data_IF_909881350371
#
_entry.id   IF_909881350371
#
_cell.length_a   1.000
_cell.length_b   1.000
_cell.length_c   1.000
_cell.angle_alpha   90.00
_cell.angle_beta   90.00
_cell.angle_gamma   90.00
#
_symmetry.space_group_name_H-M   'P 1'
#
loop_
_entity.id
_entity.type
_entity.pdbx_description
1 polymer ?
#
# COMPACT_ATOMS: atom_id res chain seq x y z
N UNK A 1 14.72 4.73 -31.14
CA UNK A 1 14.31 4.17 -29.99
C UNK A 1 13.47 4.65 -29.25
N UNK A 2 12.41 4.29 -28.47
CA UNK A 2 11.41 4.78 -27.74
C UNK A 2 11.58 4.78 -26.02
N UNK A 3 12.45 5.63 -25.31
CA UNK A 3 12.57 5.19 -23.58
C UNK A 3 11.69 6.71 -23.17
N UNK A 4 11.86 6.45 -22.16
CA UNK A 4 11.40 7.21 -20.94
C UNK A 4 12.46 8.27 -20.21
N UNK A 5 12.63 9.49 -19.91
CA UNK A 5 13.34 10.84 -19.46
C UNK A 5 14.22 9.92 -18.33
N UNK A 6 12.80 8.87 -17.39
CA UNK A 6 13.73 8.41 -16.07
C UNK A 6 14.48 7.48 -16.44
N UNK A 7 15.35 6.92 -17.69
CA UNK A 7 16.02 6.36 -18.01
C UNK A 7 17.42 6.80 -17.88
N UNK A 8 17.43 8.26 -18.96
CA UNK A 8 18.47 9.26 -18.82
C UNK A 8 18.96 9.48 -17.48
N UNK A 9 17.89 9.79 -16.18
CA UNK A 9 17.88 9.99 -15.18
C UNK A 9 19.01 8.96 -14.21
N UNK A 10 18.38 7.91 -14.33
CA UNK A 10 18.67 6.69 -14.32
C UNK A 10 20.27 6.47 -14.53
N UNK A 11 20.72 6.60 -15.98
CA UNK A 11 22.03 6.44 -16.31
C UNK A 11 22.77 7.99 -15.99
N UNK A 12 22.50 8.82 -15.29
CA UNK A 12 23.31 10.18 -14.84
C UNK A 12 23.19 9.12 -13.50
N UNK A 13 22.19 9.05 -12.75
CA UNK A 13 22.46 9.02 -11.20
C UNK A 13 23.25 7.95 -11.12
N UNK A 14 23.34 6.44 -11.92
CA UNK A 14 24.22 5.51 -11.80
C UNK A 14 25.99 5.74 -12.74
N UNK A 15 25.90 6.52 -13.29
CA UNK A 15 27.03 6.70 -14.08
C UNK A 15 27.11 6.13 -15.36
N UNK A 16 26.26 5.21 -16.13
CA UNK A 16 26.16 4.34 -16.80
C UNK A 16 26.32 4.83 -18.45
N UNK A 17 27.47 5.14 -18.60
CA UNK A 17 28.43 5.63 -20.12
C UNK A 17 29.50 6.74 -19.98
N UNK A 18 30.44 6.13 -20.83
CA UNK A 18 31.15 6.86 -21.10
C UNK A 18 31.56 8.19 -20.79
N UNK A 19 32.74 8.41 -20.02
CA UNK A 19 32.97 9.69 -19.01
C UNK A 19 34.61 9.61 -19.81
N UNK A 20 35.23 8.93 -20.68
CA UNK A 20 36.43 9.46 -21.08
C UNK A 20 36.22 10.73 -21.95
N UNK A 21 37.33 11.84 -21.71
CA UNK A 21 37.03 12.83 -22.37
C UNK A 21 35.53 13.59 -22.89
N UNK A 22 34.48 13.12 -21.20
CA UNK A 22 33.24 14.12 -21.42
C UNK A 22 33.74 15.45 -21.85
N UNK A 23 32.80 16.00 -22.37
CA UNK A 23 33.07 17.33 -22.93
C UNK A 23 31.27 17.74 -23.01
N UNK A 24 31.30 19.09 -22.82
CA UNK A 24 29.48 19.71 -23.20
C UNK A 24 29.81 20.12 -24.78
N UNK A 25 28.66 20.18 -25.41
CA UNK A 25 28.56 20.73 -26.39
C UNK A 25 28.99 21.59 -27.14
N UNK A 26 29.73 22.55 -26.59
CA UNK A 26 30.80 24.00 -27.01
C UNK A 26 32.06 23.07 -26.66
N UNK A 27 32.68 22.01 -26.21
CA UNK A 27 33.85 21.51 -26.09
C UNK A 27 34.62 21.44 -25.20
N UNK A 28 33.96 22.40 -23.88
CA UNK A 28 34.56 22.16 -22.22
C UNK A 28 34.88 20.62 -21.48
N UNK A 29 35.64 20.81 -21.01
CA UNK A 29 35.91 19.47 -20.65
C UNK A 29 35.12 19.25 -19.26
N UNK A 30 34.37 18.21 -18.82
CA UNK A 30 33.40 18.00 -17.82
C UNK A 30 33.98 16.88 -16.95
N UNK A 31 34.36 16.98 -15.47
CA UNK A 31 34.34 16.10 -14.97
C UNK A 31 33.19 15.95 -13.74
N UNK A 32 33.11 15.19 -13.33
CA UNK A 32 31.63 14.96 -12.04
C UNK A 32 31.78 15.08 -11.26
N UNK A 33 31.93 15.52 -10.12
CA UNK A 33 32.23 15.40 -8.67
C UNK A 33 31.38 14.71 -8.10
N UNK A 34 29.90 15.03 -8.16
CA UNK A 34 28.91 14.97 -7.53
C UNK A 34 27.46 15.02 -8.32
N UNK A 35 26.70 13.97 -8.74
CA UNK A 35 25.77 13.55 -9.28
C UNK A 35 24.70 14.85 -9.01
N UNK A 36 24.59 14.84 -8.00
CA UNK A 36 23.62 15.46 -7.28
C UNK A 36 22.11 14.43 -6.40
N UNK A 37 21.62 14.79 -5.95
CA UNK A 37 20.22 14.35 -5.29
C UNK A 37 19.14 13.98 -6.54
N UNK A 38 19.08 13.02 -6.80
CA UNK A 38 17.57 12.56 -7.46
C UNK A 38 16.55 13.31 -6.91
N UNK A 39 15.44 14.50 -7.76
CA UNK A 39 14.32 14.89 -6.88
C UNK A 39 13.47 14.39 -7.84
N UNK A 40 12.26 13.54 -6.83
CA UNK A 40 10.86 13.33 -7.22
C UNK A 40 10.13 14.41 -7.64
N UNK A 41 9.92 15.51 -6.53
CA UNK A 41 9.18 16.65 -6.36
C UNK A 41 9.54 17.73 -7.80
N UNK A 42 8.58 18.73 -7.61
CA UNK A 42 9.20 19.69 -8.61
C UNK A 42 10.71 20.61 -8.28
N UNK A 43 11.00 21.20 -9.45
CA UNK A 43 12.32 22.02 -9.79
C UNK A 43 13.23 20.86 -10.47
N UNK A 44 14.62 20.84 -10.52
CA UNK A 44 15.14 20.71 -11.33
C UNK A 44 15.40 19.04 -10.94
N UNK A 45 16.06 18.08 -11.83
CA UNK A 45 16.12 16.49 -11.74
C UNK A 45 17.17 16.05 -10.42
N UNK A 46 18.17 16.53 -10.60
CA UNK A 46 19.30 16.22 -9.34
C UNK A 46 19.46 17.84 -8.75
N UNK A 47 19.57 18.01 -7.36
CA UNK A 47 20.00 18.89 -7.04
C UNK A 47 20.85 18.50 -5.97
N UNK A 48 21.69 20.15 -5.70
CA UNK A 48 23.16 19.99 -5.09
C UNK A 48 24.24 19.03 -5.53
N UNK A 49 24.48 19.06 -7.03
CA UNK A 49 25.88 18.74 -8.13
C UNK A 49 26.51 19.53 -8.18
N UNK A 50 27.91 18.93 -7.80
CA UNK A 50 28.99 19.62 -8.06
C UNK A 50 29.90 19.01 -9.67
N UNK A 51 30.00 19.64 -10.53
CA UNK A 51 30.52 19.74 -11.63
C UNK A 51 32.14 20.31 -11.77
N UNK A 52 33.10 19.76 -12.32
CA UNK A 52 34.25 20.86 -12.64
C UNK A 52 34.28 21.05 -14.41
N UNK A 53 33.63 22.53 -14.93
CA UNK A 53 34.15 22.95 -16.78
C UNK A 53 35.43 23.21 -17.10
N UNK A 54 36.26 22.91 -17.47
CA UNK A 54 37.27 23.77 -18.07
C UNK A 54 38.12 24.14 -16.24
N UNK A 55 38.21 23.14 -15.67
CA UNK A 55 39.06 23.84 -14.62
C UNK A 55 38.29 24.60 -13.67
N UNK A 56 36.97 25.11 -13.63
CA UNK A 56 35.99 25.75 -12.77
C UNK A 56 34.98 24.92 -12.44
N UNK A 57 35.19 24.95 -11.10
CA UNK A 57 34.25 23.99 -9.90
C UNK A 57 32.78 24.67 -9.49
N UNK A 58 32.21 24.36 -9.98
CA UNK A 58 30.81 25.07 -10.38
C UNK A 58 29.43 23.84 -9.24
N UNK A 59 28.59 24.62 -8.07
CA UNK A 59 27.81 23.95 -7.79
C UNK A 59 26.33 24.21 -8.10
N UNK A 60 25.33 23.50 -7.67
CA UNK A 60 24.19 24.02 -8.25
C UNK A 60 23.33 22.68 -8.82
N UNK A 61 22.47 22.70 -9.76
CA UNK A 61 21.68 21.65 -10.16
C UNK A 61 21.82 20.97 -11.27
N UNK A 62 21.42 19.58 -11.47
CA UNK A 62 21.56 19.01 -13.11
C UNK A 62 19.94 19.08 -13.52
N UNK A 63 20.15 19.13 -14.93
CA UNK A 63 18.68 18.92 -15.36
C UNK A 63 18.47 17.76 -16.62
N UNK A 64 17.56 16.55 -16.46
CA UNK A 64 17.75 15.86 -17.84
C UNK A 64 16.58 15.56 -18.47
N UNK A 65 17.32 15.98 -19.84
CA UNK A 65 16.29 15.95 -20.51
C UNK A 65 16.04 14.91 -21.90
N UNK A 66 15.72 14.56 -22.49
CA UNK A 66 15.27 13.59 -23.78
C UNK A 66 16.03 14.51 -25.08
N UNK A 67 15.52 15.55 -24.83
CA UNK A 67 16.16 16.70 -26.21
C UNK A 67 16.08 18.02 -25.73
N UNK A 68 17.36 18.68 -26.01
CA UNK A 68 17.55 19.81 -25.24
C UNK A 68 16.27 20.99 -25.83
N UNK A 69 15.55 20.60 -26.70
CA UNK A 69 14.17 21.88 -26.85
C UNK A 69 13.22 21.48 -25.79
N UNK A 70 13.53 20.37 -24.89
CA UNK A 70 12.11 20.10 -24.32
C UNK A 70 12.67 21.28 -22.46
N UNK A 71 14.05 21.63 -22.34
CA UNK A 71 13.41 22.85 -21.66
C UNK A 71 12.98 23.93 -21.53
N UNK A 72 12.90 24.34 -23.11
CA UNK A 72 11.35 25.57 -23.99
C UNK A 72 10.06 24.77 -23.25
N UNK A 73 9.63 23.92 -23.51
CA UNK A 73 8.65 23.31 -23.97
C UNK A 73 8.04 22.79 -22.56
N UNK A 74 9.18 22.82 -21.22
CA UNK A 74 8.32 22.65 -19.73
C UNK A 74 8.23 24.42 -19.23
N UNK A 75 8.94 25.06 -19.93
CA UNK A 75 9.14 26.73 -19.86
C UNK A 75 9.93 27.25 -18.65
N UNK A 76 11.21 26.13 -17.91
CA UNK A 76 12.39 26.31 -17.13
C UNK A 76 12.70 27.54 -17.76
N UNK A 77 13.06 28.12 -18.50
CA UNK A 77 13.30 29.34 -18.57
C UNK A 77 12.65 30.50 -18.44
N UNK A 78 11.66 30.38 -17.52
CA UNK A 78 10.66 31.23 -17.12
C UNK A 78 10.78 31.25 -15.89
N UNK A 79 11.15 29.62 -15.17
CA UNK A 79 11.00 29.87 -14.17
C UNK A 79 12.09 29.89 -12.54
N UNK A 80 12.54 30.41 -11.77
CA UNK A 80 13.58 30.64 -10.95
C UNK A 80 13.95 29.48 -10.29
N UNK A 81 13.28 28.29 -10.08
CA UNK A 81 13.86 27.56 -9.92
C UNK A 81 15.15 26.48 -10.77
N UNK A 82 14.99 27.15 -11.53
CA UNK A 82 15.81 26.56 -12.60
C UNK A 82 16.93 27.17 -12.75
N UNK A 83 17.36 28.69 -12.22
CA UNK A 83 18.40 29.41 -12.55
C UNK A 83 19.91 28.58 -12.06
N UNK A 84 19.57 27.56 -11.30
CA UNK A 84 20.73 27.12 -10.61
C UNK A 84 21.40 25.80 -10.63
N UNK A 85 20.65 25.47 -12.33
CA UNK A 85 21.00 24.50 -13.16
C UNK A 85 22.42 24.98 -13.47
N UNK A 86 23.64 24.04 -13.12
CA UNK A 86 25.11 24.55 -13.46
C UNK A 86 25.17 23.55 -14.77
N UNK A 87 24.49 22.24 -15.31
CA UNK A 87 24.73 21.34 -16.23
C UNK A 87 23.19 21.04 -16.76
N UNK A 88 23.04 21.34 -17.96
CA UNK A 88 21.89 20.16 -18.84
C UNK A 88 22.23 18.74 -19.52
N UNK A 89 21.76 17.69 -19.10
CA UNK A 89 21.78 16.36 -19.63
C UNK A 89 21.47 15.92 -20.40
N UNK A 90 21.44 15.70 -21.90
CA UNK A 90 20.25 15.50 -22.89
C UNK A 90 20.87 13.99 -23.16
N UNK A 91 20.09 13.40 -23.76
CA UNK A 91 20.22 12.46 -24.79
C UNK A 91 20.83 13.01 -26.15
N UNK A 92 19.93 14.26 -27.05
CA UNK A 92 19.93 14.62 -28.38
C UNK A 92 20.13 16.38 -27.60
N UNK A 93 21.41 16.88 -28.13
CA UNK A 93 21.32 18.04 -28.33
C UNK A 93 20.87 18.54 -30.02
N UNK A 94 19.48 19.00 -29.69
CA UNK A 94 19.16 19.65 -31.51
C UNK A 94 18.46 21.08 -31.44
N UNK A 95 18.74 21.72 -29.83
CA UNK A 95 18.71 23.17 -29.77
C UNK A 95 19.87 23.76 -28.79
N UNK A 96 20.22 24.91 -29.34
CA UNK A 96 20.78 26.12 -28.04
C UNK A 96 19.97 26.13 -26.57
N UNK A 97 20.02 25.68 -25.60
CA UNK A 97 19.27 26.36 -24.23
C UNK A 97 20.31 27.43 -23.94
N UNK A 98 19.59 28.49 -23.31
CA UNK A 98 20.01 29.86 -22.72
C UNK A 98 19.29 29.56 -21.18
N UNK A 99 20.22 30.08 -20.37
CA UNK A 99 19.94 30.78 -18.83
C UNK A 99 18.89 32.00 -19.20
N UNK A 100 18.28 31.97 -18.00
CA UNK A 100 17.58 33.41 -17.93
C UNK A 100 18.01 34.87 -17.83
N UNK A 101 19.55 34.33 -18.11
CA UNK A 101 20.34 36.02 -18.06
C UNK A 101 20.94 35.60 -19.04
N UNK A 102 20.77 34.88 -20.17
CA UNK A 102 20.84 34.88 -21.16
C UNK A 102 22.13 34.37 -21.99
N UNK A 103 22.96 33.65 -20.77
CA UNK A 103 24.25 33.09 -20.98
C UNK A 103 24.11 31.74 -21.59
N UNK A 104 24.66 30.90 -22.49
CA UNK A 104 24.65 29.59 -23.10
C UNK A 104 24.75 28.25 -21.64
N UNK A 105 23.71 27.18 -21.48
CA UNK A 105 23.57 26.61 -20.70
C UNK A 105 24.30 25.74 -21.13
N UNK A 106 25.42 25.10 -20.34
CA UNK A 106 26.25 24.13 -20.39
C UNK A 106 25.88 22.65 -20.74
N UNK A 107 26.03 22.39 -21.78
CA UNK A 107 24.93 21.22 -22.18
C UNK A 107 25.93 19.79 -22.35
N UNK A 108 25.53 19.01 -21.83
CA UNK A 108 25.98 17.63 -22.28
C UNK A 108 25.29 15.96 -22.94
N UNK A 109 25.63 15.54 -24.54
CA UNK A 109 25.12 15.24 -24.95
C UNK A 109 25.55 13.22 -24.45
N UNK A 110 24.63 12.87 -24.50
CA UNK A 110 24.90 11.53 -23.63
C UNK A 110 24.24 10.31 -25.01
N UNK A 111 24.30 10.72 -26.17
CA UNK A 111 24.12 10.17 -27.38
C UNK A 111 25.56 9.37 -28.03
N UNK A 112 25.24 8.06 -28.05
CA UNK A 112 26.48 7.10 -28.37
C UNK A 112 27.68 6.96 -26.98
N UNK A 113 27.40 7.42 -25.64
CA UNK A 113 27.86 7.19 -24.80
C UNK A 113 27.28 6.16 -23.73
N UNK A 114 26.15 5.91 -23.85
CA UNK A 114 25.71 5.36 -22.77
C UNK A 114 26.18 4.15 -23.01
N UNK A 115 26.58 3.25 -22.16
CA UNK A 115 27.24 1.65 -22.47
C UNK A 115 26.10 0.56 -23.40
N UNK A 116 26.75 -0.12 -24.16
CA UNK A 116 25.43 -1.01 -24.80
C UNK A 116 24.81 -2.03 -23.87
N UNK A 117 25.87 -2.51 -22.89
CA UNK A 117 25.05 -3.33 -21.88
C UNK A 117 23.78 -2.97 -21.87
N UNK A 118 23.87 -1.73 -20.75
CA UNK A 118 22.60 -0.87 -20.32
C UNK A 118 21.00 -1.19 -20.94
N UNK A 119 21.58 -0.41 -22.60
CA UNK A 119 20.59 -0.81 -23.44
C UNK A 119 19.95 -1.93 -23.30
N UNK A 120 20.97 -2.95 -23.38
CA UNK A 120 20.11 -4.37 -23.58
C UNK A 120 19.57 -4.34 -22.42
N UNK A 121 19.80 -4.54 -21.15
CA UNK A 121 19.53 -4.63 -19.50
C UNK A 121 17.73 -3.85 -19.80
N UNK A 122 17.94 -3.12 -20.15
CA UNK A 122 16.60 -1.94 -20.40
C UNK A 122 15.65 -2.56 -21.49
N UNK A 123 16.07 -2.59 -22.31
CA UNK A 123 15.67 -3.47 -23.82
C UNK A 123 14.72 -4.63 -22.98
N UNK A 124 15.24 -5.46 -22.45
CA UNK A 124 15.44 -6.58 -22.04
C UNK A 124 14.11 -6.65 -20.75
N UNK A 125 13.91 -5.27 -20.24
CA UNK A 125 12.81 -5.10 -18.82
C UNK A 125 11.65 -4.35 -19.32
N UNK A 126 11.93 -3.95 -20.37
CA UNK A 126 10.48 -3.01 -21.33
C UNK A 126 9.99 -4.27 -22.37
N UNK A 127 10.18 -5.53 -21.99
CA UNK A 127 8.96 -6.65 -22.32
C UNK A 127 7.82 -6.27 -21.80
N UNK A 128 6.59 -5.55 -22.28
CA UNK A 128 5.80 -5.47 -21.86
C UNK A 128 4.45 -6.45 -21.92
N UNK A 129 5.02 -7.30 -22.15
CA UNK A 129 3.93 -8.88 -22.28
C UNK A 129 4.20 -9.84 -21.16
N UNK A 130 4.95 -9.48 -20.15
CA UNK A 130 5.29 -10.06 -18.86
C UNK A 130 4.47 -9.02 -17.82
N UNK A 131 3.78 -10.05 -16.83
CA UNK A 131 3.21 -9.35 -15.48
C UNK A 131 4.69 -9.25 -14.68
N UNK A 132 5.39 -9.21 -14.71
CA UNK A 132 7.00 -9.53 -13.89
C UNK A 132 8.05 -9.46 -14.80
N UNK A 133 8.65 -7.85 -15.02
CA UNK A 133 9.38 -7.34 -16.11
C UNK A 133 10.71 -8.17 -15.98
N UNK A 134 11.47 -8.37 -14.30
CA UNK A 134 12.11 -9.02 -13.95
C UNK A 134 12.30 -10.43 -14.03
N UNK A 135 11.17 -11.15 -14.96
CA UNK A 135 11.07 -12.67 -14.40
C UNK A 135 12.13 -13.47 -14.71
N UNK A 136 12.79 -12.98 -16.33
CA UNK A 136 13.84 -13.62 -17.21
C UNK A 136 14.70 -13.74 -16.40
N UNK A 137 15.07 -13.07 -15.40
CA UNK A 137 16.47 -13.02 -14.63
C UNK A 137 16.10 -12.80 -12.89
N UNK A 138 15.04 -13.26 -12.71
CA UNK A 138 14.91 -12.78 -11.19
C UNK A 138 15.67 -13.87 -10.26
N UNK A 139 15.81 -15.17 -10.69
CA UNK A 139 16.87 -16.22 -9.37
C UNK A 139 18.17 -15.68 -9.87
N UNK A 140 18.23 -14.91 -10.54
CA UNK A 140 20.09 -14.67 -11.01
C UNK A 140 20.43 -13.75 -10.12
N UNK A 141 19.14 -12.73 -9.58
CA UNK A 141 19.57 -11.58 -8.49
C UNK A 141 19.78 -11.86 -7.17
N UNK A 142 20.51 -11.69 -6.58
CA UNK A 142 21.33 -12.43 -5.51
C UNK A 142 20.46 -12.42 -4.56
N UNK A 143 20.42 -12.66 -3.43
CA UNK A 143 18.80 -13.36 -2.40
C UNK A 143 18.58 -11.86 -1.58
N UNK A 144 19.80 -11.84 -0.97
CA UNK A 144 19.98 -10.32 -0.27
C UNK A 144 19.25 -9.07 -0.85
N UNK A 145 19.34 -8.98 -2.05
CA UNK A 145 18.67 -8.16 -2.80
C UNK A 145 17.53 -8.35 -2.95
N UNK A 146 17.18 -9.79 -3.37
CA UNK A 146 15.63 -9.97 -3.74
C UNK A 146 14.76 -9.26 -1.87
N UNK A 147 15.28 -9.87 -1.02
CA UNK A 147 14.64 -9.96 -0.01
C UNK A 147 14.62 -8.10 0.62
N UNK A 148 15.44 -7.18 0.17
CA UNK A 148 15.83 -6.10 0.41
C UNK A 148 14.57 -5.34 -0.40
N UNK A 149 14.18 -5.79 -1.55
CA UNK A 149 13.33 -5.39 -2.08
C UNK A 149 11.96 -5.58 -1.83
N UNK A 150 11.90 -6.66 -1.56
CA UNK A 150 10.81 -7.08 -0.70
C UNK A 150 9.95 -6.43 0.46
N UNK A 151 11.13 -6.52 1.56
CA UNK A 151 11.02 -5.50 2.93
C UNK A 151 11.02 -4.38 2.57
N UNK A 152 11.56 -3.56 1.55
CA UNK A 152 11.50 -2.07 1.54
C UNK A 152 9.53 -2.35 0.76
N UNK A 153 9.26 -2.91 -0.10
CA UNK A 153 7.95 -2.94 -0.37
C UNK A 153 6.74 -3.07 0.47
N UNK A 154 7.26 -4.04 1.41
CA UNK A 154 6.41 -4.63 3.00
C UNK A 154 6.25 -3.12 3.19
N UNK A 155 7.71 -2.37 3.83
CA UNK A 155 7.53 -1.46 4.99
C UNK A 155 6.49 -0.19 3.91
N UNK A 156 6.66 0.13 2.82
CA UNK A 156 5.62 0.98 1.97
C UNK A 156 4.26 1.27 2.01
N UNK A 157 3.98 -0.26 1.98
CA UNK A 157 2.48 -0.76 1.75
C UNK A 157 1.83 -1.07 3.42
N UNK A 158 2.94 -1.02 4.33
CA UNK A 158 2.26 -1.02 5.93
C UNK A 158 2.07 1.00 6.37
N UNK A 159 3.43 1.30 5.55
CA UNK A 159 2.89 3.24 5.54
C UNK A 159 2.01 3.62 4.87
N UNK A 160 1.38 3.04 3.78
CA UNK A 160 -0.23 3.32 2.71
C UNK A 160 -1.49 3.47 4.33
N UNK A 161 -0.93 1.89 4.43
CA UNK A 161 -2.50 1.44 5.56
C UNK A 161 -2.20 2.63 6.87
N UNK A 162 -0.96 2.31 7.02
CA UNK A 162 -0.96 3.40 8.94
C UNK A 162 -1.90 4.85 8.30
N UNK A 163 -1.16 5.58 7.13
CA UNK A 163 -2.05 6.60 6.61
C UNK A 163 -3.42 6.47 6.97
N UNK A 164 -4.06 5.34 6.04
CA UNK A 164 -5.56 5.12 6.42
C UNK A 164 -6.09 4.75 7.79
N UNK A 165 -5.64 4.59 8.72
CA UNK A 165 -6.02 4.59 10.07
C UNK A 165 -5.58 6.03 11.09
N UNK A 166 -4.66 6.68 10.43
CA UNK A 166 -4.77 7.90 11.10
C UNK A 166 -5.69 8.76 10.64
N UNK A 167 -6.13 8.37 9.44
CA UNK A 167 -7.40 9.55 8.82
C UNK A 167 -8.36 9.41 9.80
N UNK A 168 -8.50 7.64 9.95
CA UNK A 168 -9.67 7.42 10.68
C UNK A 168 -9.51 8.30 12.26
N UNK A 169 -8.46 8.38 12.52
CA UNK A 169 -8.03 8.87 14.28
C UNK A 169 -8.20 10.03 13.83
N UNK A 170 -7.88 10.79 12.95
CA UNK A 170 -8.40 12.60 12.79
C UNK A 170 -9.85 12.40 12.77
N UNK A 171 -10.75 11.65 12.07
CA UNK A 171 -11.78 11.89 12.60
C UNK A 171 -12.69 11.28 13.55
N UNK A 172 -11.83 10.64 13.89
CA UNK A 172 -12.40 10.21 15.74
C UNK A 172 -11.73 11.30 17.06
N UNK A 173 -11.14 11.93 16.87
CA UNK A 173 -10.31 13.09 17.45
C UNK A 173 -8.93 12.51 18.15
N UNK A 174 -8.63 11.85 17.83
CA UNK A 174 -7.60 10.97 18.80
C UNK A 174 -8.15 9.83 19.72
N UNK A 175 -9.38 9.27 19.26
CA UNK A 175 -9.66 7.88 20.04
C UNK A 175 -9.57 6.98 19.31
N UNK A 176 -8.24 6.43 20.12
CA UNK A 176 -8.14 5.02 19.24
C UNK A 176 -8.78 3.88 19.60
N UNK A 177 -9.67 3.67 20.42
CA UNK A 177 -10.10 2.62 20.61
C UNK A 177 -11.73 2.37 19.97
N UNK A 178 -12.09 3.99 19.26
CA UNK A 178 -12.93 3.96 18.36
C UNK A 178 -12.37 3.97 16.91
N UNK A 179 -10.88 4.17 16.98
CA UNK A 179 -9.95 4.00 15.36
C UNK A 179 -10.13 2.40 15.12
N UNK A 180 -9.73 1.90 16.57
CA UNK A 180 -9.45 0.74 16.17
C UNK A 180 -10.69 -0.53 15.67
N UNK A 181 -11.86 -0.29 16.22
CA UNK A 181 -13.03 -0.63 16.20
C UNK A 181 -13.33 -0.49 14.49
N UNK A 182 -13.42 1.08 14.18
CA UNK A 182 -13.81 1.56 12.70
C UNK A 182 -12.77 0.99 12.05
N UNK A 183 -11.65 0.88 12.31
CA UNK A 183 -10.99 -0.33 11.35
C UNK A 183 -11.11 -1.52 11.07
N UNK A 184 -11.52 -2.36 12.33
CA UNK A 184 -11.76 -3.86 12.65
C UNK A 184 -12.86 -3.76 11.61
N UNK A 185 -14.16 -3.13 11.37
CA UNK A 185 -14.87 -3.29 10.99
C UNK A 185 -14.72 -3.18 9.08
N UNK A 186 -14.21 -2.18 8.82
CA UNK A 186 -13.40 -1.61 7.36
C UNK A 186 -13.08 -2.98 6.91
N UNK A 187 -12.05 -4.07 7.85
CA UNK A 187 -11.44 -5.45 7.19
C UNK A 187 -12.11 -6.64 7.48
N UNK A 188 -13.37 -6.41 8.30
CA UNK A 188 -14.54 -7.01 7.93
C UNK A 188 -15.14 -7.48 6.71
N UNK A 189 -15.36 -6.42 6.28
CA UNK A 189 -15.74 -6.00 5.01
C UNK A 189 -14.92 -6.94 3.73
N UNK A 190 -13.50 -7.14 3.79
CA UNK A 190 -12.86 -7.84 3.03
C UNK A 190 -12.56 -6.62 1.53
N UNK A 191 -12.80 -6.94 0.38
CA UNK A 191 -12.47 -6.54 -0.33
C UNK A 191 -13.77 -5.63 -1.20
N UNK A 192 -14.60 -6.69 -0.98
CA UNK A 192 -16.17 -6.37 -1.55
C UNK A 192 -16.88 -5.26 -0.45
N UNK A 193 -16.74 -5.67 0.60
CA UNK A 193 -18.09 -4.48 1.60
C UNK A 193 -17.27 -3.78 2.52
N UNK A 194 -16.06 -3.60 2.11
CA UNK A 194 -15.07 -3.03 3.05
C UNK A 194 -15.79 -1.32 3.62
N UNK A 195 -15.94 -0.87 2.43
CA UNK A 195 -16.41 0.56 2.29
C UNK A 195 -17.69 0.91 3.50
N UNK A 196 -18.92 -0.14 3.33
CA UNK A 196 -19.94 0.10 3.96
C UNK A 196 -19.88 -0.56 4.76
N UNK A 197 -19.19 -1.22 5.40
CA UNK A 197 -18.26 -2.13 6.53
C UNK A 197 -18.12 -0.33 7.39
N UNK A 198 -17.14 0.55 7.26
CA UNK A 198 -16.58 1.50 7.71
C UNK A 198 -17.95 2.40 7.74
N UNK A 199 -18.48 2.52 6.71
CA UNK A 199 -19.86 3.51 7.11
C UNK A 199 -20.93 3.10 8.00
N UNK A 200 -21.03 1.56 7.99
CA UNK A 200 -21.89 1.40 9.60
C UNK A 200 -21.41 1.44 10.82
N UNK A 201 -19.34 1.47 10.89
CA UNK A 201 -18.91 1.38 11.91
C UNK A 201 -18.86 3.09 12.37
N UNK A 202 -19.12 3.61 11.22
CA UNK A 202 -18.97 5.33 11.82
C UNK A 202 -20.35 6.00 11.99
N UNK A 203 -21.69 5.27 11.67
CA UNK A 203 -22.75 5.57 12.32
C UNK A 203 -22.85 5.22 13.25
N UNK A 204 -22.53 4.21 14.45
CA UNK A 204 -22.82 3.35 15.58
C UNK A 204 -21.18 3.87 16.51
N UNK A 205 -20.97 4.59 17.22
CA UNK A 205 -19.95 4.73 17.98
C UNK A 205 -19.73 3.54 18.88
N UNK A 206 -18.08 3.22 19.00
CA UNK A 206 -18.37 2.17 19.88
C UNK A 206 -18.53 2.18 21.25
N UNK A 207 -18.49 3.21 21.82
CA UNK A 207 -19.32 3.34 23.31
C UNK A 207 -20.42 3.32 23.61
N UNK A 208 -21.50 3.06 22.55
CA UNK A 208 -22.82 2.33 22.36
C UNK A 208 -22.95 1.13 22.53
N UNK A 209 -22.14 0.52 21.78
CA UNK A 209 -21.79 -1.10 21.93
C UNK A 209 -21.33 -1.21 23.00
N UNK A 210 -20.43 -1.13 23.80
CA UNK A 210 -19.77 -1.33 25.07
C UNK A 210 -20.58 -0.76 26.08
N UNK A 211 -21.46 -0.43 26.02
CA UNK A 211 -22.32 -0.27 27.25
C UNK A 211 -23.16 -1.93 27.29
N UNK A 212 -23.86 -1.72 26.20
CA UNK A 212 -24.20 -3.01 26.20
C UNK A 212 -24.00 -4.45 25.38
N UNK A 213 -22.59 -4.71 25.55
CA UNK A 213 -21.86 -5.66 25.25
C UNK A 213 -22.29 -6.87 25.96
N UNK A 214 -22.75 -7.21 27.14
CA UNK A 214 -23.28 -8.22 28.01
C UNK A 214 -24.66 -9.10 27.36
N UNK A 215 -25.27 -8.10 26.47
CA UNK A 215 -26.34 -8.72 25.05
C UNK A 215 -26.06 -8.57 23.67
N UNK A 216 -25.82 -9.55 23.51
CA UNK A 216 -25.37 -9.76 22.01
C UNK A 216 -26.54 -9.30 21.07
N UNK A 217 -27.63 -9.81 21.74
CA UNK A 217 -28.71 -9.15 20.91
C UNK A 217 -29.10 -8.10 20.86
N UNK A 218 -28.65 -7.32 21.37
CA UNK A 218 -28.65 -5.59 21.44
C UNK A 218 -27.75 -5.39 20.31
N UNK A 219 -26.23 -5.41 20.30
CA UNK A 219 -25.27 -5.56 19.64
C UNK A 219 -25.50 -6.10 17.87
N UNK A 220 -26.18 -7.27 17.93
CA UNK A 220 -27.06 -7.36 16.44
C UNK A 220 -28.49 -6.72 15.81
N UNK A 221 -28.96 -6.45 16.68
CA UNK A 221 -30.04 -5.21 16.54
C UNK A 221 -29.50 -3.58 15.99
N UNK A 222 -29.20 -3.48 16.87
CA UNK A 222 -28.15 -1.92 16.95
C UNK A 222 -27.11 -2.27 15.40
N UNK A 223 -26.47 -2.97 15.01
CA UNK A 223 -25.76 -3.36 13.61
C UNK A 223 -26.25 -3.43 12.70
N UNK A 224 -27.26 -4.76 12.48
CA UNK A 224 -28.02 -5.13 11.39
C UNK A 224 -29.23 -4.26 11.05
N UNK A 225 -29.61 -3.43 12.22
CA UNK A 225 -30.92 -2.30 12.14
C UNK A 225 -30.23 -1.55 10.88
N UNK A 226 -29.21 -0.52 11.64
CA UNK A 226 -28.44 0.37 11.08
C UNK A 226 -27.87 0.03 9.53
N UNK A 227 -27.31 -1.10 9.56
CA UNK A 227 -26.75 -1.97 8.01
C UNK A 227 -27.95 -1.69 7.07
N UNK A 228 -29.46 -1.25 7.68
CA UNK A 228 -30.40 -2.08 6.51
C UNK A 228 -30.53 -3.54 6.19
N UNK A 229 -30.14 -4.33 7.10
CA UNK A 229 -30.36 -5.70 6.32
C UNK A 229 -31.39 -6.56 7.23
N UNK A 230 -31.68 -5.83 8.12
CA UNK A 230 -32.76 -6.46 9.15
C UNK A 230 -34.42 -6.29 8.20
N UNK A 231 -35.21 -7.21 8.33
CA UNK A 231 -36.59 -7.46 7.42
C UNK A 231 -37.37 -6.58 8.59
N UNK A 232 -38.65 -5.80 7.90
CA UNK A 232 -39.25 -4.85 8.74
C UNK A 232 -40.35 -5.80 9.50
N UNK A 233 -40.59 -6.83 9.30
CA UNK A 233 -41.60 -7.99 9.93
C UNK A 233 -40.96 -9.30 9.72
N UNK A 234 -41.15 -9.88 10.71
CA UNK A 234 -40.74 -11.32 10.94
C UNK A 234 -42.13 -12.30 12.13
N UNK A 235 -42.31 -13.41 11.88
CA UNK A 235 -43.00 -14.29 12.42
C UNK A 235 -41.97 -14.90 13.19
N UNK A 236 -40.67 -15.01 13.27
CA UNK A 236 -39.63 -15.46 13.99
C UNK A 236 -39.47 -14.76 14.99
N UNK A 237 -39.40 -15.46 16.71
CA UNK A 237 -39.95 -14.78 17.83
C UNK A 237 -38.07 -14.10 18.23
N UNK A 238 -37.27 -14.29 17.44
CA UNK A 238 -35.53 -14.03 17.64
C UNK A 238 -35.98 -12.68 16.74
N UNK A 239 -35.98 -12.85 15.33
CA UNK A 239 -36.21 -11.65 14.83
C UNK A 239 -36.71 -10.40 15.12
N UNK A 240 -38.33 -11.00 15.42
CA UNK A 240 -39.29 -9.71 15.94
C UNK A 240 -38.70 -9.05 17.35
N UNK A 241 -37.83 -9.95 17.96
CA UNK A 241 -36.71 -9.20 19.02
C UNK A 241 -35.71 -8.22 18.73
N UNK A 242 -35.20 -8.49 17.75
CA UNK A 242 -34.62 -7.47 17.25
C UNK A 242 -34.93 -6.14 16.53
N UNK A 243 -36.08 -6.58 15.61
CA UNK A 243 -36.97 -5.26 15.25
C UNK A 243 -37.08 -4.57 16.62
N UNK A 244 -37.99 -4.67 17.37
CA UNK A 244 -38.00 -4.14 18.40
C UNK A 244 -37.33 -3.29 19.42
N UNK A 245 -35.48 -4.21 19.91
CA UNK A 245 -34.68 -3.87 20.37
C UNK A 245 -34.16 -2.86 19.22
N UNK A 246 -33.89 -2.72 18.12
CA UNK A 246 -33.70 -1.60 17.34
C UNK A 246 -34.45 -0.37 17.19
N UNK A 247 -35.94 -0.35 17.12
CA UNK A 247 -37.09 0.28 16.79
C UNK A 247 -36.49 1.45 18.47
N UNK A 248 -35.80 0.78 19.41
CA UNK A 248 -35.70 1.07 20.86
C UNK A 248 -34.53 2.17 20.37
N UNK A 249 -33.65 1.74 20.53
CA UNK A 249 -32.28 2.10 20.29
C UNK A 249 -32.16 3.01 18.83
N UNK A 250 -32.75 3.04 18.07
CA UNK A 250 -32.83 3.85 17.30
C UNK A 250 -33.28 5.35 17.28
N UNK A 251 -34.83 5.21 17.89
CA UNK A 251 -34.98 6.43 18.80
C UNK A 251 -34.73 7.11 20.11
N UNK A 252 -33.72 6.01 20.75
CA UNK A 252 -33.23 6.50 21.98
C UNK A 252 -31.38 7.07 21.51
N UNK A 253 -30.96 6.78 20.57
CA UNK A 253 -29.88 7.72 19.80
C UNK A 253 -29.86 8.60 18.91
N UNK A 254 -31.44 8.75 18.59
CA UNK A 254 -31.68 9.33 17.32
C UNK A 254 -31.16 9.53 16.25
N UNK A 255 -30.49 7.29 15.89
CA UNK A 255 -30.60 7.29 14.65
C UNK A 255 -31.61 7.53 13.25
N UNK A 256 -30.87 8.63 12.56
CA UNK A 256 -32.25 9.02 11.53
C UNK A 256 -31.66 8.56 10.08
N UNK A 257 -30.85 7.84 10.15
CA UNK A 257 -29.93 7.53 8.36
C UNK A 257 -29.14 6.14 8.47
N UNK A 258 -29.97 5.55 8.47
CA UNK A 258 -29.64 3.54 8.55
C UNK A 258 -28.87 3.52 7.08
N UNK A 259 -27.85 2.75 6.86
CA UNK A 259 -27.67 2.12 5.57
C UNK A 259 -28.30 1.65 5.00
N UNK A 260 -28.86 1.72 3.51
CA UNK A 260 -29.64 0.56 2.36
C UNK A 260 -29.06 -0.45 2.19
N UNK A 261 -30.12 -1.45 2.09
CA UNK A 261 -29.67 -2.86 1.34
C UNK A 261 -28.45 -2.96 0.10
N UNK A 262 -29.12 -2.06 -0.64
CA UNK A 262 -27.76 -1.54 -1.71
C UNK A 262 -26.60 -1.37 -2.13
N UNK A 263 -26.27 -0.97 -0.47
CA UNK A 263 -24.85 -0.54 -0.54
C UNK A 263 -24.23 -2.06 0.18
N UNK A 264 -24.74 -3.37 0.22
CA UNK A 264 -24.56 -4.35 0.63
C UNK A 264 -24.34 -5.43 -0.81
N UNK A 265 -23.48 -5.54 -0.50
CA UNK A 265 -22.91 -6.77 -1.97
C UNK A 265 -22.86 -8.44 -1.54
N UNK A 266 -23.69 -8.98 -1.85
CA UNK A 266 -23.76 -10.67 -1.64
C UNK A 266 -23.73 -11.48 -2.33
N UNK A 267 -24.20 -10.89 -3.87
CA UNK A 267 -23.21 -11.65 -5.26
C UNK A 267 -21.69 -12.06 -5.07
N UNK A 268 -21.16 -12.65 -5.82
CA UNK A 268 -19.92 -13.17 -5.59
C UNK A 268 -19.55 -13.28 -3.93
N UNK A 269 -19.56 -13.27 -3.31
CA UNK A 269 -19.10 -13.81 -1.86
C UNK A 269 -19.50 -14.78 -1.43
N UNK A 270 -18.89 -15.54 -1.22
CA UNK A 270 -19.47 -16.75 -0.57
C UNK A 270 -20.45 -17.06 1.10
N UNK A 271 -21.65 -17.69 0.96
CA UNK A 271 -22.30 -17.10 2.34
C UNK A 271 -22.19 -16.86 3.32
N UNK A 272 -20.64 -17.63 3.83
CA UNK A 272 -19.95 -17.52 5.04
C UNK A 272 -19.43 -16.53 4.58
N UNK A 273 -19.65 -15.46 3.97
CA UNK A 273 -18.81 -14.33 3.99
C UNK A 273 -19.93 -13.00 3.59
N UNK A 274 -21.11 -12.96 3.55
CA UNK A 274 -22.34 -12.25 4.01
C UNK A 274 -22.17 -11.31 4.93
N UNK A 275 -22.65 -9.73 4.34
CA UNK A 275 -22.59 -8.47 5.04
C UNK A 275 -23.38 -9.28 6.85
N UNK A 276 -24.41 -10.28 6.81
CA UNK A 276 -25.06 -10.28 7.63
C UNK A 276 -24.40 -11.34 8.53
N UNK A 277 -24.20 -12.04 8.39
CA UNK A 277 -23.11 -13.43 8.92
C UNK A 277 -21.98 -12.34 9.47
N UNK A 278 -21.38 -11.49 8.59
CA UNK A 278 -19.61 -10.83 9.33
C UNK A 278 -20.27 -9.83 10.08
N UNK A 279 -21.44 -9.14 10.11
CA UNK A 279 -21.95 -8.24 11.17
C UNK A 279 -22.42 -8.99 12.58
N UNK A 280 -23.04 -10.43 12.27
CA UNK A 280 -23.33 -10.89 13.47
C UNK A 280 -21.65 -11.63 14.12
N UNK A 281 -20.97 -12.04 13.48
CA UNK A 281 -19.59 -12.39 13.99
C UNK A 281 -19.16 -11.64 14.88
N UNK A 282 -18.87 -9.64 14.49
CA UNK A 282 -18.63 -8.92 14.53
C UNK A 282 -19.13 -8.35 16.15
N UNK A 283 -20.68 -8.80 16.42
CA UNK A 283 -21.67 -8.30 17.63
C UNK A 283 -20.67 -9.60 18.25
N UNK A 284 -20.54 -10.60 18.40
CA UNK A 284 -20.16 -11.86 18.98
C UNK A 284 -18.37 -11.24 19.75
N UNK A 285 -17.93 -10.71 18.18
CA UNK A 285 -16.57 -10.48 18.84
C UNK A 285 -16.79 -9.30 19.85
N UNK A 286 -17.50 -8.46 19.46
CA UNK A 286 -17.29 -6.65 20.53
C UNK A 286 -18.12 -7.49 21.59
N UNK A 287 -18.77 -8.39 21.92
CA UNK A 287 -19.79 -8.92 23.48
C UNK A 287 -18.85 -9.22 24.20
N UNK A 288 -17.38 -9.88 23.50
CA UNK A 288 -16.03 -10.32 24.35
C UNK A 288 -14.78 -9.62 24.69
N UNK A 289 -14.82 -8.50 23.56
CA UNK A 289 -13.74 -7.26 23.71
C UNK A 289 -14.62 -6.23 24.28
N UNK A 290 -14.51 -5.69 25.59
CA UNK A 290 -14.50 -4.51 26.37
C UNK A 290 -13.88 -3.30 25.73
N UNK A 291 -12.39 -3.63 25.44
CA UNK A 291 -11.72 -2.66 24.80
C UNK A 291 -10.95 -3.19 23.81
N UNK A 292 -11.29 -3.33 22.54
CA UNK A 292 -10.70 -3.89 21.31
C UNK A 292 -9.28 -3.34 21.29
N UNK A 293 -8.90 -2.19 21.50
CA UNK A 293 -7.39 -1.82 21.49
C UNK A 293 -6.65 -2.21 22.01
N UNK A 294 -7.02 -2.21 23.25
CA UNK A 294 -6.38 -2.71 24.83
C UNK A 294 -5.42 -4.28 24.58
N UNK A 295 -6.73 -5.43 24.20
CA UNK A 295 -6.68 -6.48 24.00
C UNK A 295 -5.93 -7.13 22.73
N UNK A 296 -5.91 -5.99 21.86
CA UNK A 296 -5.24 -5.96 20.34
C UNK A 296 -3.84 -5.75 20.73
N UNK A 297 -3.38 -4.66 22.03
CA UNK A 297 -2.29 -3.96 21.93
C UNK A 297 -1.11 -5.01 23.37
N UNK A 298 -2.28 -5.73 23.93
CA UNK A 298 -1.21 -6.81 24.91
C UNK A 298 -0.60 -7.93 24.62
N UNK A 299 0.28 -7.91 25.02
CA UNK A 299 1.69 -8.31 25.17
C UNK A 299 1.76 -9.79 24.57
N UNK A 300 1.05 -9.88 23.57
CA UNK A 300 1.04 -11.69 23.24
C UNK A 300 1.42 -11.95 21.58
N UNK A 301 2.29 -11.98 21.31
CA UNK A 301 2.86 -11.93 19.84
C UNK A 301 2.51 -13.87 19.28
N UNK A 302 2.01 -14.28 20.09
CA UNK A 302 1.56 -15.63 19.32
C UNK A 302 0.26 -14.93 18.63
N UNK A 303 -0.20 -15.90 17.26
CA UNK A 303 -1.25 -16.27 16.78
C UNK A 303 -2.62 -16.97 17.12
N UNK A 304 -2.11 -17.76 18.44
CA UNK A 304 -2.80 -18.05 19.77
C UNK A 304 -3.68 -17.33 20.46
N UNK A 305 -3.30 -15.78 20.39
CA UNK A 305 -4.27 -15.21 21.76
C UNK A 305 -5.13 -14.99 20.74
N UNK A 306 -4.82 -14.32 19.06
CA UNK A 306 -5.64 -13.65 18.28
C UNK A 306 -6.82 -14.62 18.23
N UNK A 307 -6.64 -15.98 18.26
CA UNK A 307 -7.85 -17.08 17.64
C UNK A 307 -9.01 -16.56 19.02
N UNK A 308 -8.44 -16.15 20.40
CA UNK A 308 -9.00 -16.61 21.37
C UNK A 308 -10.34 -14.96 21.58
N UNK A 309 -9.34 -13.85 20.46
CA UNK A 309 -9.84 -12.76 20.80
C UNK A 309 -10.97 -12.66 19.19
N UNK A 310 -10.59 -12.68 18.65
CA UNK A 310 -11.28 -12.58 16.82
C UNK A 310 -12.38 -14.12 16.45
N UNK A 311 -12.21 -15.24 17.02
CA UNK A 311 -12.81 -16.61 16.74
C UNK A 311 -13.55 -16.82 17.55
N UNK A 312 -14.68 -15.62 17.78
CA UNK A 312 -16.00 -16.00 18.71
C UNK A 312 -17.42 -16.78 17.89
N UNK A 313 -17.91 -17.61 18.06
CA UNK A 313 -19.29 -17.94 17.79
C UNK A 313 -20.08 -17.05 18.19
N UNK A 314 -21.27 -17.12 16.66
CA UNK A 314 -22.12 -16.20 16.98
C UNK A 314 -23.33 -16.92 17.71
N UNK A 315 -24.10 -16.18 17.68
CA UNK A 315 -25.49 -16.28 18.59
C UNK A 315 -26.26 -17.36 17.75
N UNK A 316 -27.14 -18.52 18.30
CA UNK A 316 -27.47 -19.17 18.38
C UNK A 316 -28.37 -19.46 16.47
N UNK A 317 -28.95 -18.66 16.78
CA UNK A 317 -29.73 -18.15 15.11
C UNK A 317 -28.89 -17.88 13.83
N UNK A 318 -27.34 -16.76 14.11
CA UNK A 318 -26.43 -17.22 12.81
C UNK A 318 -25.92 -18.17 12.75
N UNK A 319 -25.68 -19.28 13.86
CA UNK A 319 -25.11 -20.60 13.37
C UNK A 319 -25.81 -21.73 12.64
N UNK A 320 -26.96 -20.98 12.41
CA UNK A 320 -27.89 -22.23 11.07
C UNK A 320 -28.64 -20.86 10.03
N UNK A 321 -27.98 -19.76 9.95
CA UNK A 321 -28.67 -19.01 8.87
C UNK A 321 -27.71 -17.82 8.47
N UNK A 322 -27.41 -17.91 7.09
CA UNK A 322 -26.55 -17.17 6.11
C UNK A 322 -27.18 -15.81 5.91
N UNK A 323 -28.36 -15.37 5.92
CA UNK A 323 -28.90 -14.27 6.39
C UNK A 323 -30.62 -14.56 6.58
N UNK A 324 -31.24 -13.16 7.26
CA UNK A 324 -32.76 -13.53 7.98
C UNK A 324 -33.47 -14.26 7.05
N UNK A 325 -34.37 -15.42 7.65
CA UNK A 325 -35.33 -16.24 7.03
C UNK A 325 -35.34 -17.43 6.75
N UNK A 326 -34.99 -18.57 5.92
CA UNK A 326 -34.76 -19.89 6.30
C UNK A 326 -33.20 -20.50 6.43
N UNK A 327 -33.62 -21.11 7.64
CA UNK A 327 -32.38 -21.82 8.59
C UNK A 327 -32.16 -22.69 7.07
N UNK A 328 -30.63 -22.91 7.50
CA UNK A 328 -29.55 -24.06 6.87
C UNK A 328 -29.49 -25.24 7.34
N UNK A 329 -29.52 -26.23 6.90
CA UNK A 329 -29.13 -27.71 7.52
C UNK A 329 -27.98 -27.77 8.25
N UNK A 330 -26.57 -27.25 7.53
CA UNK A 330 -25.64 -26.97 7.60
C UNK A 330 -25.14 -25.72 8.60
N UNK A 331 -24.41 -25.86 9.92
CA UNK A 331 -23.80 -24.97 10.65
C UNK A 331 -22.95 -23.78 9.44
N UNK A 332 -24.02 -22.70 9.59
CA UNK A 332 -23.40 -21.64 8.58
C UNK A 332 -22.28 -20.85 9.19
N UNK A 333 -22.38 -20.56 10.40
CA UNK A 333 -20.92 -20.14 11.77
C UNK A 333 -20.28 -20.59 12.08
N UNK A 334 -18.95 -20.89 12.66
CA UNK A 334 -19.13 -21.40 14.32
C UNK A 334 -17.95 -20.39 14.56
N UNK A 335 -18.20 -19.19 14.17
CA UNK A 335 -16.96 -18.07 14.43
C UNK A 335 -16.22 -17.28 13.01
N UNK A 336 -15.33 -16.78 12.61
CA UNK A 336 -14.52 -16.68 11.68
C UNK A 336 -13.81 -17.97 11.52
N UNK A 337 -13.17 -17.99 10.20
CA UNK A 337 -12.27 -19.35 9.66
C UNK A 337 -10.78 -19.36 10.08
N UNK A 338 -9.91 -20.23 10.05
CA UNK A 338 -8.73 -20.16 10.22
C UNK A 338 -8.08 -18.91 8.95
N UNK A 339 -8.42 -19.01 7.44
CA UNK A 339 -7.79 -18.27 7.06
C UNK A 339 -8.02 -16.90 6.71
N UNK A 340 -9.80 -16.80 7.52
CA UNK A 340 -10.11 -15.44 8.07
C UNK A 340 -9.85 -14.70 9.05
N UNK A 341 -8.76 -15.47 9.40
CA UNK A 341 -8.17 -14.69 10.92
C UNK A 341 -6.76 -14.35 10.23
N UNK A 342 -6.11 -15.02 9.67
CA UNK A 342 -4.41 -15.02 9.17
C UNK A 342 -5.16 -13.41 8.44
N UNK A 343 -6.11 -13.46 7.51
CA UNK A 343 -6.24 -12.23 6.75
C UNK A 343 -6.27 -10.98 7.61
N UNK A 344 -7.20 -11.08 8.74
CA UNK A 344 -7.48 -10.18 9.89
C UNK A 344 -6.22 -9.78 10.50
N UNK A 345 -5.62 -11.01 10.84
CA UNK A 345 -4.08 -10.46 11.42
C UNK A 345 -3.35 -9.19 11.04
N UNK A 346 -3.25 -9.71 9.38
CA UNK A 346 -2.16 -8.90 8.25
C UNK A 346 -3.38 -7.46 7.91
N UNK A 347 -4.46 -7.64 7.76
CA UNK A 347 -5.08 -6.23 7.37
C UNK A 347 -5.71 -5.52 8.73
N UNK A 348 -5.85 -5.75 10.10
CA UNK A 348 -5.98 -4.96 11.29
C UNK A 348 -5.21 -5.20 12.10
N UNK A 349 -4.90 -5.93 12.61
CA UNK A 349 -3.87 -6.16 13.27
C UNK A 349 -2.76 -5.79 13.28
N UNK A 350 -1.94 -6.06 11.97
CA UNK A 350 -0.53 -5.63 11.88
C UNK A 350 -0.61 -4.18 11.65
N UNK A 351 -1.53 -3.93 10.34
CA UNK A 351 -1.31 -1.98 10.81
C UNK A 351 -1.74 -1.47 11.34
N UNK A 352 -2.63 -1.88 12.33
CA UNK A 352 -3.01 -1.37 13.52
C UNK A 352 -1.40 -1.22 14.74
N UNK A 353 -0.81 -1.78 14.57
CA UNK A 353 0.59 -2.35 15.58
C UNK A 353 1.30 -1.11 14.97
N UNK A 354 1.95 -0.79 13.73
CA UNK A 354 2.36 -0.46 13.17
C UNK A 354 2.19 1.27 12.88
N UNK A 355 1.03 1.14 12.50
CA UNK A 355 0.48 2.96 12.90
C UNK A 355 0.52 3.64 14.05
N UNK A 356 0.03 2.51 14.77
CA UNK A 356 0.42 3.19 16.76
C UNK A 356 1.45 3.45 16.63
N UNK A 357 2.81 2.47 16.28
CA UNK A 357 4.26 2.40 16.72
C UNK A 357 5.00 3.61 16.39
N UNK A 358 4.05 3.82 14.96
CA UNK A 358 4.75 5.55 14.57
C UNK A 358 4.31 6.53 15.10
N UNK A 359 3.28 6.36 15.41
CA UNK A 359 2.38 7.81 15.82
C UNK A 359 2.71 8.14 17.54
N UNK A 360 3.18 7.09 18.10
CA UNK A 360 4.04 7.16 19.68
C UNK A 360 5.77 7.12 19.70
N UNK A 361 6.08 7.13 18.47
CA UNK A 361 7.84 6.98 17.98
C UNK A 361 7.99 5.30 18.68
N UNK A 362 7.83 4.44 18.56
CA UNK A 362 7.74 3.01 19.51
C UNK A 362 8.27 2.22 18.74
N UNK A 363 9.16 1.90 18.14
CA UNK A 363 9.76 1.19 16.95
C UNK A 363 9.68 -0.25 17.42
N UNK A 364 9.33 -0.63 18.64
CA UNK A 364 9.29 -2.17 19.00
C UNK A 364 7.87 -2.45 18.53
N UNK A 365 6.92 -1.59 17.99
CA UNK A 365 5.75 -2.23 17.56
C UNK A 365 5.95 -2.95 16.04
N UNK A 366 7.16 -1.91 15.39
CA UNK A 366 7.57 -2.58 13.87
C UNK A 366 7.95 -3.69 13.67
N UNK A 367 9.00 -3.88 15.18
CA UNK A 367 9.46 -5.63 14.96
C UNK A 367 8.53 -6.53 15.50
N UNK A 368 7.50 -6.24 16.27
CA UNK A 368 6.51 -6.56 16.28
C UNK A 368 5.60 -7.31 15.12
N UNK A 369 5.47 -6.20 14.33
CA UNK A 369 4.63 -6.49 12.92
C UNK A 369 5.59 -7.59 12.18
N UNK A 370 6.96 -7.27 11.75
CA UNK A 370 7.89 -8.62 11.04
C UNK A 370 7.59 -9.68 11.84
N UNK A 371 7.71 -9.70 13.26
CA UNK A 371 8.34 -11.33 13.95
C UNK A 371 6.13 -11.76 13.64
N UNK A 372 5.31 -11.29 13.61
CA UNK A 372 4.34 -11.72 13.69
C UNK A 372 3.68 -12.38 12.32
N UNK A 373 4.44 -11.97 11.45
CA UNK A 373 3.96 -11.84 9.76
C UNK A 373 4.84 -12.97 9.61
N UNK A 374 5.91 -13.33 10.27
CA UNK A 374 6.85 -14.66 10.10
C UNK A 374 6.00 -15.78 10.37
N UNK A 375 5.40 -15.83 11.70
CA UNK A 375 4.67 -17.16 11.97
C UNK A 375 3.49 -17.15 11.03
N UNK A 376 2.81 -16.44 10.30
CA UNK A 376 1.84 -16.34 9.19
C UNK A 376 1.79 -17.28 7.95
N UNK A 377 1.13 -18.41 7.70
CA UNK A 377 1.70 -18.77 6.27
C UNK A 377 1.15 -17.78 5.35
N UNK A 378 2.07 -18.38 4.31
CA UNK A 378 2.10 -17.31 3.18
C UNK A 378 0.63 -17.43 2.36
N UNK A 379 -0.17 -16.17 1.74
CA UNK A 379 -1.30 -16.03 1.70
C UNK A 379 -0.88 -16.58 -0.15
N UNK A 380 -2.70 -17.19 -0.67
CA UNK A 380 -2.97 -17.98 -1.55
C UNK A 380 -3.43 -17.06 -2.80
N UNK A 381 -2.79 -16.10 -3.25
CA UNK A 381 -3.44 -15.38 -4.58
C UNK A 381 -3.05 -15.74 -6.05
N UNK A 382 -3.06 -14.87 -6.98
CA UNK A 382 -2.81 -14.69 -7.86
C UNK A 382 -1.47 -14.24 -8.22
N UNK A 383 -0.80 -13.16 -7.16
CA UNK A 383 0.48 -12.55 -7.29
C UNK A 383 1.06 -13.34 -6.42
N UNK A 384 1.06 -14.02 -6.01
CA UNK A 384 2.20 -15.02 -5.03
C UNK A 384 2.59 -15.89 -6.07
N UNK A 385 1.37 -16.38 -6.85
CA UNK A 385 1.30 -17.81 -7.91
C UNK A 385 2.54 -16.79 -9.11
N UNK A 386 2.07 -15.63 -9.63
CA UNK A 386 3.19 -15.44 -10.44
C UNK A 386 4.68 -15.26 -9.89
N UNK A 387 4.58 -15.20 -9.10
CA UNK A 387 6.21 -15.14 -8.52
C UNK A 387 6.57 -16.58 -7.92
N UNK A 388 5.53 -17.88 -7.59
CA UNK A 388 6.19 -18.91 -7.32
C UNK A 388 6.51 -19.52 -8.63
N UNK A 389 5.53 -19.31 -9.76
CA UNK A 389 5.93 -19.94 -11.17
C UNK A 389 7.19 -19.55 -11.47
N UNK A 390 7.72 -18.35 -11.21
CA UNK A 390 9.11 -17.79 -11.54
C UNK A 390 10.30 -18.52 -10.75
N UNK A 391 9.91 -19.30 -9.79
CA UNK A 391 10.61 -20.07 -8.65
C UNK A 391 11.62 -19.53 -7.46
N UNK A 392 10.26 -17.86 -7.48
CA UNK A 392 10.66 -17.55 -6.00
C UNK A 392 9.27 -17.77 -4.89
N UNK A 393 9.25 -18.73 -4.04
CA UNK A 393 8.22 -18.90 -3.38
C UNK A 393 8.01 -18.05 -2.38
N UNK A 394 6.40 -17.40 -1.87
CA UNK A 394 6.81 -17.11 -0.18
C UNK A 394 6.77 -18.12 0.41
N UNK A 395 7.15 -17.85 1.73
CA UNK A 395 7.41 -19.16 2.85
C UNK A 395 6.40 -18.82 3.93
N UNK A 396 6.31 -16.93 4.28
CA UNK A 396 5.49 -16.67 5.25
C UNK A 396 4.31 -15.68 4.80
N UNK A 397 4.01 -14.91 5.27
CA UNK A 397 2.78 -13.38 5.18
C UNK A 397 3.71 -12.02 4.97
N UNK A 398 4.83 -12.11 5.58
CA UNK A 398 6.28 -11.07 5.41
C UNK A 398 6.39 -11.26 4.04
N UNK A 399 6.99 -12.03 3.75
CA UNK A 399 6.94 -12.22 2.03
C UNK A 399 6.27 -12.28 0.99
N UNK A 400 4.89 -13.12 1.81
CA UNK A 400 3.51 -12.88 0.29
C UNK A 400 2.88 -11.09 0.79
N UNK A 401 2.94 -10.66 1.69
CA UNK A 401 2.88 -8.84 1.24
C UNK A 401 3.64 -8.15 0.88
N UNK A 402 5.25 -8.52 1.02
CA UNK A 402 6.22 -7.80 0.48
C UNK A 402 6.31 -8.29 -0.96
N UNK A 403 5.84 -9.20 -1.29
CA UNK A 403 5.42 -9.40 -2.74
C UNK A 403 4.40 -8.94 -3.39
N UNK A 404 3.47 -8.66 -2.86
CA UNK A 404 2.25 -7.88 -3.47
C UNK A 404 2.99 -6.60 -3.57
N UNK A 405 3.40 -5.90 -2.83
CA UNK A 405 4.22 -4.84 -3.06
C UNK A 405 4.86 -4.12 -3.98
N UNK A 406 5.99 -5.12 -4.39
CA UNK A 406 6.82 -5.28 -5.59
C UNK A 406 5.67 -5.19 -6.65
N UNK A 407 4.71 -6.50 -6.66
CA UNK A 407 4.10 -6.31 -7.99
C UNK A 407 3.34 -4.96 -8.07
N UNK A 408 2.53 -4.29 -6.99
CA UNK A 408 1.57 -3.35 -7.00
C UNK A 408 2.19 -2.09 -7.18
N UNK A 409 3.19 -1.24 -6.51
CA UNK A 409 4.00 -0.77 -6.47
C UNK A 409 5.33 -0.06 -7.85
N UNK A 410 5.41 -1.64 -8.07
CA UNK A 410 6.21 -1.73 -9.24
C UNK A 410 6.22 -2.16 -10.13
N UNK A 411 6.05 -3.55 -10.02
CA UNK A 411 6.07 -4.60 -11.55
C UNK A 411 4.76 -4.30 -12.17
N UNK A 412 3.28 -4.12 -12.09
CA UNK A 412 1.72 -3.42 -12.42
C UNK A 412 2.13 -2.26 -13.07
N UNK A 413 2.82 -1.03 -12.50
CA UNK A 413 2.83 0.71 -13.35
C UNK A 413 4.62 -0.01 -14.23
N UNK A 414 5.26 -0.71 -13.90
CA UNK A 414 6.18 -0.82 -14.62
C UNK A 414 7.32 0.24 -14.02
N UNK A 415 7.71 0.03 -12.87
CA UNK A 415 8.75 1.55 -12.55
C UNK A 415 9.84 0.61 -11.78
N UNK A 416 10.29 -0.10 -12.86
CA UNK A 416 11.85 -0.98 -12.60
C UNK A 416 12.31 -0.47 -12.63
N UNK A 417 12.95 1.17 -13.00
CA UNK A 417 14.48 1.97 -12.37
C UNK A 417 14.49 2.24 -11.01
N UNK A 418 12.90 2.30 -10.77
CA UNK A 418 12.69 2.33 -8.76
C UNK A 418 13.08 1.31 -8.05
N UNK A 419 12.82 0.33 -8.63
CA UNK A 419 12.46 -1.40 -8.15
C UNK A 419 14.39 -1.65 -7.87
N UNK A 420 14.57 -2.27 -6.36
CA UNK A 420 15.93 -2.78 -6.57
C UNK A 420 15.96 -3.74 -7.26
N UNK A 421 15.62 -4.71 -7.73
CA UNK A 421 15.06 -5.76 -8.35
C UNK A 421 15.93 -5.09 -9.72
N UNK A 422 15.06 -4.61 -10.06
CA UNK A 422 15.20 -3.91 -11.62
C UNK A 422 16.23 -3.30 -11.67
N UNK A 423 16.80 -2.42 -10.83
CA UNK A 423 18.06 -1.40 -10.68
C UNK A 423 18.90 -2.71 -10.77
N UNK A 424 19.72 -3.68 -9.83
CA UNK A 424 20.34 -4.57 -9.68
C UNK A 424 20.66 -5.16 -10.95
N UNK A 425 19.60 -5.69 -11.87
CA UNK A 425 19.48 -6.24 -13.36
C UNK A 425 20.06 -5.34 -14.17
N UNK A 426 19.73 -4.25 -14.27
CA UNK A 426 20.55 -2.75 -15.25
C UNK A 426 21.99 -2.73 -14.97
N UNK A 427 22.51 -3.26 -14.12
CA UNK A 427 23.67 -3.36 -13.69
C UNK A 427 24.57 -3.88 -14.73
N UNK A 428 25.70 -3.54 -14.92
CA UNK A 428 26.53 -3.95 -16.29
C UNK A 428 27.69 -4.82 -15.65
N UNK A 429 27.83 -6.27 -16.01
CA UNK A 429 28.72 -6.97 -15.34
C UNK A 429 30.43 -6.41 -14.67
N UNK A 430 30.21 -5.12 -15.45
CA UNK A 430 31.37 -4.47 -15.51
C UNK A 430 32.15 -3.69 -14.31
N UNK A 431 32.43 -4.54 -13.73
CA UNK A 431 33.97 -4.28 -12.64
C UNK A 431 35.33 -4.98 -13.35
#
# INVERSE_FOLDING_TARGET
MNFKEDFLQFVWKYQYFDKNDLRTTDGQFVQIIKVGFHNQSEGPDFRDATVVLDGVTLHGHVEVHRMASEWKQHAHGGDPAYNSVILHVVWENNREVLRNDGTPMPTVELKGKIFLEIWRNYEQMLDFKSDLPCAHALLAVQEIIRFSALEKALVERLLEKSQLILAILDQTKGDWEETAYRWLFTCFGFKINSQPMGELAASVPYKVLQKHRTQVSALEAMLLGQAGLMPEKSDEPYVQHLIGEYDFYQKKFGWTTPLLRQHWTFLGARPTNFPTIRIAQLAAILSKAPNLLQAVLEDNREFAAFKKLLQIPPSDYWKYHYSFGKPTEKVASKGISGGSLELLIINFVIPLWFAYGRYFEQPEWQERCFDLMQTIPAESNFIIRKYGDKGWKAENAFDSQGMIGLFRTYCQPQKCLNCKIGQSLLKGQSK
#
